data_IF_436710273672
#
_entry.id   IF_436710273672
#
_cell.length_a   1.000
_cell.length_b   1.000
_cell.length_c   1.000
_cell.angle_alpha   90.00
_cell.angle_beta   90.00
_cell.angle_gamma   90.00
#
_symmetry.space_group_name_H-M   'P 1'
#
loop_
_entity.id
_entity.type
_entity.pdbx_description
1 polymer ?
#
# COMPACT_ATOMS: atom_id res chain seq x y z
N UNK A 1 6.66 -2.42 -26.96
CA UNK A 1 5.17 -2.66 -27.38
C UNK A 1 4.43 -1.59 -26.24
N UNK A 2 4.12 -2.03 -25.02
CA UNK A 2 3.04 -0.82 -23.98
C UNK A 2 3.71 0.56 -24.13
N UNK A 3 4.97 1.11 -23.82
CA UNK A 3 5.03 2.19 -24.28
C UNK A 3 4.64 3.16 -25.77
N UNK A 4 5.14 2.52 -26.76
CA UNK A 4 4.65 3.12 -28.03
C UNK A 4 2.78 3.39 -27.92
N UNK A 5 2.19 1.99 -27.75
CA UNK A 5 0.86 2.07 -27.35
C UNK A 5 0.66 3.31 -26.54
N UNK A 6 1.57 3.42 -25.35
CA UNK A 6 0.81 5.35 -24.50
C UNK A 6 1.13 6.29 -25.17
N UNK A 7 2.33 6.23 -25.85
CA UNK A 7 2.60 7.57 -26.58
C UNK A 7 1.29 7.57 -28.01
N UNK A 8 1.08 6.89 -28.55
CA UNK A 8 0.08 6.64 -29.58
C UNK A 8 -0.87 6.65 -29.30
N UNK A 9 -1.63 6.34 -28.59
CA UNK A 9 -3.14 6.20 -28.30
C UNK A 9 -3.08 7.60 -26.82
N UNK A 10 -2.04 8.00 -26.67
CA UNK A 10 -2.43 9.08 -25.41
C UNK A 10 -2.87 8.48 -24.22
N UNK A 11 -2.92 6.91 -23.54
CA UNK A 11 -3.78 6.52 -22.35
C UNK A 11 -3.12 5.45 -22.43
N UNK A 12 -2.79 5.08 -20.80
CA UNK A 12 -2.50 3.43 -20.29
C UNK A 12 -4.05 2.97 -20.73
N UNK A 13 -4.12 2.29 -21.98
CA UNK A 13 -5.09 1.09 -21.54
C UNK A 13 -5.10 0.46 -21.09
N UNK A 14 -4.26 0.06 -20.55
CA UNK A 14 -3.86 -1.53 -19.94
C UNK A 14 -4.22 -1.24 -18.38
N UNK A 15 -4.32 -0.21 -17.54
CA UNK A 15 -4.53 0.02 -16.07
C UNK A 15 -5.46 0.74 -15.95
N UNK A 16 -5.68 2.26 -16.97
CA UNK A 16 -6.28 3.31 -16.81
C UNK A 16 -6.88 3.31 -17.74
N UNK A 17 -7.92 2.31 -18.01
CA UNK A 17 -8.69 2.56 -19.43
C UNK A 17 -9.68 3.58 -19.61
N UNK A 18 -10.01 4.27 -20.65
CA UNK A 18 -10.66 5.06 -20.82
C UNK A 18 -9.92 6.67 -20.64
N UNK A 19 -8.90 6.61 -19.92
CA UNK A 19 -8.17 7.89 -19.53
C UNK A 19 -7.65 8.45 -20.54
N UNK A 20 -7.55 9.38 -20.93
CA UNK A 20 -6.92 10.26 -21.80
C UNK A 20 -5.96 10.79 -21.27
N UNK A 21 -4.11 10.87 -21.43
CA UNK A 21 -3.10 11.62 -20.96
C UNK A 21 -3.69 13.01 -21.07
N UNK A 22 -3.05 14.05 -20.31
CA UNK A 22 -2.76 15.18 -20.06
C UNK A 22 -2.08 15.80 -21.03
N UNK A 23 -2.59 17.28 -22.16
CA UNK A 23 -1.75 17.32 -23.18
C UNK A 23 0.20 17.70 -23.05
N UNK A 24 -0.18 18.26 -22.06
CA UNK A 24 1.33 18.58 -21.46
C UNK A 24 2.22 17.08 -20.89
N UNK A 25 1.25 16.37 -20.79
CA UNK A 25 2.08 14.87 -20.24
C UNK A 25 2.99 14.14 -20.50
N UNK A 26 4.30 14.38 -20.79
CA UNK A 26 4.87 13.49 -21.47
C UNK A 26 5.20 11.95 -21.15
N UNK A 27 5.47 11.21 -22.28
CA UNK A 27 5.89 9.78 -21.92
C UNK A 27 7.23 9.40 -22.10
N UNK A 28 7.93 9.02 -21.16
CA UNK A 28 9.52 9.09 -21.75
C UNK A 28 10.02 7.21 -21.37
N UNK A 29 10.60 6.73 -22.40
CA UNK A 29 11.23 5.40 -21.84
C UNK A 29 12.55 5.91 -21.73
N UNK A 30 13.25 6.48 -21.36
CA UNK A 30 14.80 6.68 -20.41
C UNK A 30 14.26 6.94 -19.06
N UNK A 31 14.67 6.36 -17.72
CA UNK A 31 15.04 6.75 -16.82
C UNK A 31 15.58 7.42 -16.36
N UNK A 32 16.64 7.60 -16.84
CA UNK A 32 17.78 9.27 -17.19
C UNK A 32 16.94 10.43 -17.29
N UNK A 33 16.01 10.45 -18.38
CA UNK A 33 14.78 11.95 -18.65
C UNK A 33 14.04 11.66 -17.06
N UNK A 34 13.46 10.74 -16.77
CA UNK A 34 12.46 10.93 -15.79
C UNK A 34 13.04 11.84 -14.66
N UNK A 35 14.37 10.65 -13.85
CA UNK A 35 15.00 11.32 -12.98
C UNK A 35 16.09 12.74 -12.93
N UNK A 36 15.50 12.81 -13.92
CA UNK A 36 15.93 14.81 -14.13
C UNK A 36 15.34 15.75 -13.16
N UNK A 37 13.78 15.26 -12.94
CA UNK A 37 12.71 15.99 -12.41
C UNK A 37 13.53 16.30 -10.75
N UNK A 38 12.94 17.44 -10.16
CA UNK A 38 13.36 17.60 -8.92
C UNK A 38 12.73 16.44 -8.13
N UNK A 39 11.11 16.66 -8.73
CA UNK A 39 10.37 16.03 -7.66
C UNK A 39 10.49 14.29 -8.70
N UNK A 40 10.51 13.19 -7.81
CA UNK A 40 9.95 11.61 -8.48
C UNK A 40 9.10 11.07 -7.58
N UNK A 41 8.11 10.46 -8.45
CA UNK A 41 6.78 9.80 -7.92
C UNK A 41 7.15 8.53 -7.96
N UNK A 42 7.18 7.45 -6.92
CA UNK A 42 7.65 6.02 -7.18
C UNK A 42 6.58 5.51 -7.29
N UNK A 43 6.29 4.68 -7.86
CA UNK A 43 4.63 4.01 -8.08
C UNK A 43 4.72 2.48 -8.49
N UNK A 44 5.94 1.79 -8.37
CA UNK A 44 6.29 0.72 -9.05
C UNK A 44 6.02 -0.37 -7.43
N UNK A 45 5.24 -1.31 -7.93
CA UNK A 45 5.08 -2.92 -7.11
C UNK A 45 6.62 -2.58 -5.83
N UNK A 46 5.94 -2.48 -4.35
CA UNK A 46 6.86 -2.38 -3.42
C UNK A 46 7.99 -3.27 -3.66
N UNK A 47 7.76 -5.34 -4.18
CA UNK A 47 9.25 -5.99 -3.93
C UNK A 47 10.25 -5.58 -4.89
N UNK A 48 9.70 -4.71 -6.12
CA UNK A 48 10.71 -4.22 -7.11
C UNK A 48 11.34 -3.03 -7.28
N UNK A 49 10.84 -2.23 -5.85
CA UNK A 49 11.15 -0.98 -5.67
C UNK A 49 12.65 -0.47 -5.26
N UNK A 50 13.44 -1.75 -4.90
CA UNK A 50 14.60 -1.80 -4.65
C UNK A 50 15.74 -1.64 -6.10
N UNK A 51 15.51 -2.59 -6.49
CA UNK A 51 15.89 -2.90 -8.04
C UNK A 51 15.97 -1.76 -8.84
N UNK A 52 14.74 -0.90 -9.01
CA UNK A 52 14.56 -0.02 -9.68
C UNK A 52 15.18 1.45 -8.95
N UNK A 53 15.39 1.46 -8.02
CA UNK A 53 16.29 2.59 -7.19
C UNK A 53 17.92 2.13 -7.41
N UNK A 54 18.03 1.04 -7.37
CA UNK A 54 19.36 0.46 -8.17
C UNK A 54 19.66 1.09 -9.33
N UNK A 55 18.61 0.98 -10.45
CA UNK A 55 19.23 1.70 -11.89
C UNK A 55 18.69 3.32 -11.81
N UNK A 56 18.67 4.27 -10.78
CA UNK A 56 18.58 5.00 -10.84
C UNK A 56 19.75 6.23 -11.59
N UNK A 57 19.94 6.76 -12.39
CA UNK A 57 21.09 7.75 -12.19
C UNK A 57 21.83 8.17 -11.05
N UNK A 58 23.06 7.72 -10.72
CA UNK A 58 24.02 8.24 -9.60
C UNK A 58 24.18 10.10 -10.10
N UNK A 59 24.13 10.21 -11.40
CA UNK A 59 24.86 11.71 -11.43
C UNK A 59 23.51 12.18 -11.71
N UNK A 60 23.55 13.75 -10.95
CA UNK A 60 22.23 14.76 -10.46
C UNK A 60 21.23 13.56 -10.11
N UNK A 61 20.77 13.33 -9.06
CA UNK A 61 19.83 12.49 -8.28
C UNK A 61 18.50 13.71 -8.06
N UNK A 62 17.69 12.82 -8.22
CA UNK A 62 16.09 13.98 -7.62
C UNK A 62 16.35 14.56 -6.41
N UNK A 63 15.88 15.87 -6.10
CA UNK A 63 15.84 16.40 -5.16
C UNK A 63 14.62 15.66 -3.81
N UNK A 64 14.07 15.36 -4.46
CA UNK A 64 13.14 14.58 -3.51
C UNK A 64 12.39 13.14 -4.21
N UNK A 65 11.95 12.31 -3.71
CA UNK A 65 11.79 10.84 -4.12
C UNK A 65 10.31 10.62 -3.09
N UNK A 66 9.49 10.54 -3.87
CA UNK A 66 8.03 10.53 -2.63
C UNK A 66 7.45 8.95 -3.43
N UNK A 67 7.51 7.74 -2.44
CA UNK A 67 6.94 6.62 -2.90
C UNK A 67 5.57 6.61 -2.65
N UNK A 68 4.91 6.14 -3.90
CA UNK A 68 3.50 5.60 -3.23
C UNK A 68 3.82 3.92 -3.51
N UNK A 69 4.41 3.58 -3.30
CA UNK A 69 4.39 2.26 -2.70
C UNK A 69 4.41 1.79 -1.81
N UNK A 70 3.04 0.12 -1.49
CA UNK A 70 2.28 0.17 -0.43
C UNK A 70 2.84 -1.65 -0.16
N UNK A 71 3.73 -1.34 1.25
CA UNK A 71 4.31 -2.48 1.42
C UNK A 71 5.43 -2.83 2.49
N UNK A 72 5.59 -3.80 2.48
CA UNK A 72 6.97 -4.34 3.19
C UNK A 72 7.40 -5.17 2.43
N UNK A 73 9.50 -4.65 1.93
CA UNK A 73 9.99 -5.23 1.17
C UNK A 73 10.65 -6.74 1.76
N UNK A 74 10.29 -7.92 1.14
CA UNK A 74 10.37 -9.12 1.78
C UNK A 74 12.16 -9.71 2.01
N UNK A 75 13.11 -9.17 0.93
CA UNK A 75 14.25 -8.97 1.23
C UNK A 75 15.04 -8.77 2.48
N UNK A 76 14.71 -7.55 2.62
CA UNK A 76 15.09 -6.46 3.75
C UNK A 76 14.63 -6.30 4.73
N UNK A 77 13.33 -6.44 4.76
CA UNK A 77 12.30 -5.96 6.04
C UNK A 77 11.81 -4.75 5.89
N UNK A 78 12.14 -3.56 4.91
CA UNK A 78 12.28 -2.36 5.12
C UNK A 78 10.76 -1.83 4.33
N UNK A 79 10.24 -0.85 5.22
CA UNK A 79 9.73 0.36 4.28
C UNK A 79 10.22 0.79 3.23
N UNK A 80 9.22 1.47 1.96
CA UNK A 80 9.84 2.50 0.72
C UNK A 80 10.88 3.37 1.63
N UNK A 81 10.67 3.97 2.58
CA UNK A 81 11.26 5.41 2.85
C UNK A 81 12.81 4.99 2.90
N UNK A 82 13.30 3.59 4.24
CA UNK A 82 14.25 3.48 4.62
C UNK A 82 15.26 2.79 3.23
N UNK A 83 14.62 2.21 2.37
CA UNK A 83 14.98 1.45 1.00
C UNK A 83 15.25 3.04 0.36
N UNK A 84 14.61 4.27 0.24
CA UNK A 84 14.99 5.47 -0.35
C UNK A 84 16.30 6.04 0.16
N UNK A 85 16.33 6.11 1.48
CA UNK A 85 17.08 6.86 2.38
C UNK A 85 18.90 5.68 2.07
N UNK A 86 18.58 4.46 2.11
CA UNK A 86 19.34 3.35 2.28
C UNK A 86 20.06 3.67 0.81
N UNK A 87 19.64 4.12 -0.30
CA UNK A 87 20.00 3.75 -1.84
C UNK A 87 20.24 5.23 -2.48
N UNK A 88 19.62 6.09 -2.04
CA UNK A 88 19.43 7.79 -2.60
C UNK A 88 19.87 8.92 -1.08
N UNK A 89 20.82 8.59 -0.36
CA UNK A 89 20.80 9.17 0.24
C UNK A 89 20.92 10.99 0.63
N UNK A 90 21.10 11.22 -0.80
CA UNK A 90 21.03 12.61 -0.78
C UNK A 90 19.43 13.14 -1.11
N UNK A 91 18.94 12.37 -1.39
CA UNK A 91 17.03 12.98 -1.88
C UNK A 91 16.77 13.09 -0.67
N UNK A 92 15.77 13.70 -0.75
CA UNK A 92 14.53 13.38 0.53
C UNK A 92 13.56 12.60 0.48
N UNK A 93 13.60 11.61 1.02
CA UNK A 93 12.49 10.78 1.31
C UNK A 93 11.22 11.13 1.26
N UNK A 94 9.92 10.91 0.76
CA UNK A 94 8.62 11.38 1.58
C UNK A 94 7.59 9.93 1.27
N UNK A 95 6.57 9.89 1.56
CA UNK A 95 5.32 8.76 1.31
C UNK A 95 4.23 9.35 1.04
N UNK A 96 3.64 9.36 -0.39
CA UNK A 96 2.62 9.32 -0.14
C UNK A 96 1.19 8.44 -0.47
N UNK A 97 0.34 8.34 0.16
CA UNK A 97 -0.20 6.65 0.84
C UNK A 97 -1.61 7.58 1.28
N UNK A 98 -2.71 6.65 1.55
CA UNK A 98 -4.07 6.82 1.56
C UNK A 98 -5.39 6.72 1.08
N UNK A 99 -6.25 6.86 1.24
CA UNK A 99 -7.54 6.47 0.49
C UNK A 99 -7.66 6.59 -0.79
N UNK A 100 -7.28 5.85 -1.88
CA UNK A 100 -7.20 6.20 -2.98
C UNK A 100 -7.36 5.03 -4.04
N UNK A 101 -8.01 5.01 -5.37
CA UNK A 101 -7.65 4.30 -6.18
C UNK A 101 -7.51 4.57 -7.60
N UNK A 102 -6.58 4.50 -7.80
CA UNK A 102 -5.80 5.44 -9.48
C UNK A 102 -7.24 5.59 -10.35
N UNK A 103 -8.00 4.97 -10.23
CA UNK A 103 -9.49 5.47 -11.59
C UNK A 103 -10.27 6.64 -10.82
N UNK A 104 -10.29 6.71 -9.34
CA UNK A 104 -10.94 7.80 -8.81
C UNK A 104 -10.25 9.12 -8.87
N UNK A 105 -8.92 8.84 -8.77
CA UNK A 105 -7.74 9.73 -8.95
C UNK A 105 -7.71 10.16 -10.60
N UNK A 106 -7.63 9.66 -11.38
CA UNK A 106 -7.65 9.75 -13.50
C UNK A 106 -9.33 10.27 -13.41
N UNK A 107 -9.93 10.25 -12.60
CA UNK A 107 -11.53 10.45 -12.97
C UNK A 107 -11.57 11.94 -12.50
N UNK A 108 -10.71 12.58 -11.76
CA UNK A 108 -10.80 13.80 -11.07
C UNK A 108 -11.51 13.94 -9.61
N UNK A 109 -11.99 12.78 -9.32
CA UNK A 109 -12.57 12.64 -8.16
C UNK A 109 -12.24 13.07 -6.84
N UNK A 110 -12.73 14.25 -5.78
CA UNK A 110 -11.95 14.33 -4.76
C UNK A 110 -11.64 13.59 -4.02
N UNK A 111 -10.44 13.70 -3.42
CA UNK A 111 -9.85 12.53 -2.60
C UNK A 111 -8.72 13.38 -1.54
N UNK A 112 -8.33 12.85 -0.47
CA UNK A 112 -6.93 13.18 0.24
C UNK A 112 -6.39 12.29 0.67
N UNK A 113 -5.08 12.16 0.77
CA UNK A 113 -4.11 11.53 0.99
C UNK A 113 -2.91 12.09 1.94
N UNK A 114 -2.13 11.46 2.72
CA UNK A 114 -1.22 11.08 3.65
C UNK A 114 -0.03 11.34 2.72
N UNK A 115 0.68 12.45 3.34
CA UNK A 115 1.85 13.25 2.67
C UNK A 115 3.32 12.98 3.49
N UNK A 116 3.54 11.78 3.83
CA UNK A 116 4.93 12.08 4.99
C UNK A 116 5.97 11.80 5.13
N UNK A 117 6.13 12.57 5.34
CA UNK A 117 8.39 13.52 5.14
C UNK A 117 8.88 13.56 6.92
N UNK A 118 9.95 13.19 7.05
CA UNK A 118 10.61 13.62 8.22
C UNK A 118 11.06 15.12 8.14
N UNK A 119 11.34 15.06 7.50
CA UNK A 119 11.84 17.08 7.25
C UNK A 119 10.39 17.80 7.10
N UNK A 120 9.79 18.19 8.12
CA UNK A 120 8.79 19.35 7.96
C UNK A 120 8.77 20.41 6.67
N UNK A 121 9.89 21.25 6.49
CA UNK A 121 10.28 22.12 5.79
C UNK A 121 10.15 21.39 4.18
N UNK A 122 10.32 20.28 4.03
CA UNK A 122 10.38 19.68 3.17
C UNK A 122 8.70 19.03 2.88
N UNK A 123 8.72 18.39 2.94
CA UNK A 123 7.22 17.99 3.80
C UNK A 123 5.79 19.10 3.29
N UNK A 124 5.89 20.43 3.46
CA UNK A 124 5.42 21.61 3.15
C UNK A 124 5.56 21.78 1.40
N UNK A 125 6.44 22.12 1.02
CA UNK A 125 7.32 22.20 -0.12
C UNK A 125 6.69 21.47 -1.15
N UNK A 126 6.79 19.89 -0.86
CA UNK A 126 6.31 18.75 -1.66
C UNK A 126 4.64 18.89 -1.60
N UNK A 127 3.62 19.03 -0.40
CA UNK A 127 2.62 19.84 -0.23
C UNK A 127 2.02 20.73 -1.27
N UNK A 128 2.95 22.10 -1.29
CA UNK A 128 2.86 22.66 -2.44
C UNK A 128 2.80 22.78 -3.78
N UNK A 129 3.43 21.72 -4.14
CA UNK A 129 3.91 21.14 -5.29
C UNK A 129 2.98 20.06 -5.89
N UNK A 130 2.99 19.29 -5.16
CA UNK A 130 1.61 17.68 -5.38
C UNK A 130 0.03 18.12 -5.11
N UNK A 131 -0.51 18.95 -4.28
CA UNK A 131 -1.85 19.76 -4.56
C UNK A 131 -2.33 20.11 -5.48
N UNK A 132 -3.71 19.61 -6.03
CA UNK A 132 -4.69 20.00 -6.85
C UNK A 132 -6.09 20.23 -6.62
N UNK A 133 -6.60 21.41 -7.01
CA UNK A 133 -8.23 21.06 -6.86
C UNK A 133 -8.97 19.74 -6.47
N UNK A 134 -8.49 18.73 -6.87
CA UNK A 134 -9.41 17.65 -6.56
C UNK A 134 -8.37 16.46 -5.51
N UNK A 135 -7.44 17.15 -5.31
CA UNK A 135 -6.77 16.22 -4.51
C UNK A 135 -5.76 16.78 -3.37
N UNK A 136 -6.31 16.83 -2.28
CA UNK A 136 -5.54 17.05 -0.74
C UNK A 136 -4.87 16.36 -0.04
N UNK A 137 -3.77 17.12 0.32
CA UNK A 137 -2.68 16.65 0.66
C UNK A 137 -2.50 17.14 2.20
N UNK A 138 -2.43 15.74 3.17
CA UNK A 138 -2.04 15.99 4.46
C UNK A 138 -0.93 15.55 5.38
N UNK A 139 -0.04 16.55 5.83
CA UNK A 139 1.17 16.43 6.10
C UNK A 139 1.39 15.59 7.70
N UNK A 140 2.32 14.89 7.72
CA UNK A 140 2.44 13.80 8.86
C UNK A 140 4.35 14.01 8.64
N UNK A 141 4.77 14.28 9.89
CA UNK A 141 6.15 13.61 10.10
C UNK A 141 6.31 12.49 10.44
N UNK A 142 5.04 11.41 10.59
CA UNK A 142 5.43 10.15 11.01
C UNK A 142 5.15 9.38 9.61
N UNK A 143 6.69 9.19 9.50
CA UNK A 143 6.79 8.24 7.98
C UNK A 143 6.30 7.25 8.60
N UNK A 144 7.29 6.12 9.77
CA UNK A 144 6.81 4.90 9.94
C UNK A 144 5.23 4.64 9.77
N UNK A 145 4.11 5.10 10.40
CA UNK A 145 2.66 5.27 10.68
C UNK A 145 2.49 5.35 9.39
N UNK A 146 2.86 6.16 8.59
CA UNK A 146 2.14 6.19 7.27
C UNK A 146 2.34 4.74 6.72
N UNK A 147 3.37 4.88 5.90
CA UNK A 147 4.10 3.36 5.29
C UNK A 147 3.29 2.32 5.88
N UNK A 148 3.06 1.63 7.14
CA UNK A 148 3.00 0.45 7.86
C UNK A 148 1.11 0.46 7.92
N UNK A 149 0.11 2.03 7.75
CA UNK A 149 -0.64 2.21 7.55
C UNK A 149 -1.31 1.44 6.14
N UNK A 150 -0.36 1.98 5.18
CA UNK A 150 -0.23 1.34 3.74
C UNK A 150 -0.79 0.09 3.62
N UNK A 151 0.57 -0.43 4.18
CA UNK A 151 1.06 -1.99 3.76
C UNK A 151 0.12 -2.99 4.23
N UNK A 152 -0.18 -2.32 6.01
CA UNK A 152 -0.81 -3.75 6.26
C UNK A 152 -2.50 -3.81 6.22
N UNK A 153 -3.07 -2.44 5.74
CA UNK A 153 -4.55 -2.75 5.23
C UNK A 153 -4.80 -3.48 4.24
N UNK A 154 -3.66 -3.80 3.06
CA UNK A 154 -3.72 -4.66 2.04
C UNK A 154 -3.99 -6.58 3.42
N UNK A 155 -3.42 -6.37 3.76
CA UNK A 155 -3.69 -8.06 4.47
C UNK A 155 -4.65 -7.74 5.06
N UNK A 156 -5.38 -6.95 6.03
CA UNK A 156 -6.41 -6.99 6.71
C UNK A 156 -8.02 -7.24 5.45
N UNK A 157 -7.80 -6.02 3.94
CA UNK A 157 -8.45 -5.76 2.91
C UNK A 157 -8.51 -7.97 2.44
N UNK A 158 -7.73 -8.65 2.42
CA UNK A 158 -7.48 -10.38 1.77
C UNK A 158 -8.28 -10.42 2.92
N UNK A 159 -8.42 -10.59 4.65
CA UNK A 159 -8.78 -11.60 5.23
C UNK A 159 -10.23 -10.89 5.28
N UNK A 160 -10.68 -9.68 5.14
CA UNK A 160 -11.91 -9.03 4.49
C UNK A 160 -12.57 -9.50 3.52
N UNK A 161 -11.89 -9.72 2.69
CA UNK A 161 -12.26 -10.39 1.02
C UNK A 161 -13.26 -12.16 1.39
N UNK A 162 -11.35 -12.93 2.10
CA UNK A 162 -12.26 -14.09 2.55
C UNK A 162 -13.05 -14.29 3.39
N UNK A 163 -13.62 -13.39 4.40
CA UNK A 163 -14.85 -13.24 5.04
C UNK A 163 -16.19 -13.22 4.27
N UNK A 164 -16.08 -12.45 3.14
CA UNK A 164 -17.04 -12.16 2.65
C UNK A 164 -17.26 -13.47 1.22
N UNK A 165 -16.38 -13.82 0.83
CA UNK A 165 -15.97 -15.06 0.32
C UNK A 165 -16.59 -16.59 0.25
N UNK A 166 -16.40 -16.23 1.52
CA UNK A 166 -16.62 -17.38 2.61
C UNK A 166 -18.65 -17.64 2.89
N UNK A 167 -19.36 -16.01 2.50
CA UNK A 167 -20.40 -16.19 2.81
C UNK A 167 -20.31 -15.54 4.10
N UNK A 168 -19.57 -15.54 4.98
CA UNK A 168 -20.13 -14.77 6.39
C UNK A 168 -21.24 -13.85 6.65
N UNK A 169 -20.73 -12.67 5.75
CA UNK A 169 -21.40 -11.34 5.93
C UNK A 169 -20.96 -10.13 5.92
N UNK A 170 -21.46 -9.20 6.45
CA UNK A 170 -20.93 -7.72 6.24
C UNK A 170 -20.52 -7.42 7.56
N UNK A 171 -21.29 -7.83 8.71
CA UNK A 171 -20.94 -8.01 9.85
C UNK A 171 -19.61 -8.22 10.86
N UNK A 172 -19.44 -10.01 10.37
CA UNK A 172 -18.02 -10.08 9.98
C UNK A 172 -17.43 -9.60 9.63
N UNK A 173 -17.30 -9.10 8.42
CA UNK A 173 -16.39 -8.46 8.12
C UNK A 173 -15.90 -6.93 8.63
N UNK A 174 -17.08 -6.50 9.45
CA UNK A 174 -16.84 -5.30 10.13
C UNK A 174 -16.02 -5.51 11.43
N UNK A 175 -16.45 -6.38 11.86
CA UNK A 175 -15.76 -7.29 12.91
C UNK A 175 -14.11 -7.48 12.95
N UNK A 176 -14.12 -8.29 11.76
CA UNK A 176 -12.83 -8.54 11.54
C UNK A 176 -11.80 -7.20 11.16
N UNK A 177 -12.69 -6.56 10.27
CA UNK A 177 -11.95 -4.82 9.74
C UNK A 177 -11.21 -4.39 11.35
N UNK A 178 -12.41 -4.34 12.15
CA UNK A 178 -12.36 -3.24 13.75
C UNK A 178 -10.76 -4.38 14.49
N UNK A 179 -10.60 -5.24 14.60
CA UNK A 179 -9.62 -6.36 15.20
C UNK A 179 -8.25 -6.06 14.15
N UNK A 180 -8.35 -6.09 12.97
CA UNK A 180 -7.68 -6.18 11.96
C UNK A 180 -6.87 -4.28 12.35
N UNK A 181 -7.43 -3.30 12.22
CA UNK A 181 -6.80 -2.16 13.03
C UNK A 181 -6.28 -2.36 14.22
N UNK A 182 -6.38 -3.35 15.22
CA UNK A 182 -6.17 -2.63 16.30
C UNK A 182 -4.48 -3.82 16.28
N UNK A 183 -4.68 -4.76 15.60
CA UNK A 183 -3.42 -5.60 15.04
C UNK A 183 -2.43 -4.64 14.45
N UNK A 184 -2.84 -3.71 13.06
CA UNK A 184 -1.76 -2.75 12.83
C UNK A 184 -1.80 -2.06 13.89
N UNK A 185 -2.18 -1.03 14.61
CA UNK A 185 -1.62 -0.29 15.45
C UNK A 185 -0.52 -1.18 16.39
N UNK A 186 -0.57 -2.20 16.90
CA UNK A 186 0.37 -2.82 17.92
C UNK A 186 1.49 -3.07 17.34
N UNK A 187 1.15 -3.66 16.24
CA UNK A 187 2.49 -3.92 15.08
C UNK A 187 2.95 -2.43 14.66
N UNK A 188 2.43 -1.16 14.35
CA UNK A 188 3.04 -0.35 13.97
C UNK A 188 3.58 0.61 15.06
N UNK A 189 3.09 0.41 16.37
CA UNK A 189 3.65 0.93 17.69
C UNK A 189 5.19 -0.03 17.95
N UNK A 190 5.04 -1.39 17.68
CA UNK A 190 6.27 -1.87 17.93
C UNK A 190 7.29 -1.30 17.07
N UNK A 191 7.31 -1.40 15.78
CA UNK A 191 8.20 -0.74 14.99
C UNK A 191 8.24 0.64 14.70
N UNK A 192 7.99 1.82 15.73
CA UNK A 192 7.92 3.19 16.52
C UNK A 192 7.16 3.93 15.72
N UNK A 193 6.18 3.72 14.98
CA UNK A 193 5.02 4.28 14.91
C UNK A 193 4.61 5.21 15.91
N UNK A 194 4.16 6.53 15.93
CA UNK A 194 3.97 7.40 16.68
C UNK A 194 2.47 7.06 17.37
N UNK A 195 2.02 7.30 18.54
CA UNK A 195 0.69 7.46 18.72
C UNK A 195 -0.37 7.57 17.78
N UNK A 196 -1.35 6.96 17.53
CA UNK A 196 -2.69 7.68 16.72
C UNK A 196 -2.07 7.90 15.43
N UNK A 197 -0.93 6.68 15.09
CA UNK A 197 -1.04 7.19 13.68
C UNK A 197 -1.31 6.34 12.17
N UNK A 198 -2.01 5.31 13.21
CA UNK A 198 -3.71 4.76 12.40
C UNK A 198 -4.78 5.87 12.72
N UNK A 199 -5.07 6.23 13.17
CA UNK A 199 -6.18 7.21 12.78
C UNK A 199 -6.16 7.78 11.48
N UNK A 200 -5.26 8.01 11.34
CA UNK A 200 -4.82 9.00 9.88
C UNK A 200 -5.94 8.17 8.30
N UNK A 201 -5.87 9.31 7.58
CA UNK A 201 -6.13 9.07 5.76
C UNK A 201 -4.89 7.68 5.49
N UNK A 202 -3.89 7.16 5.69
CA UNK A 202 -2.91 6.39 5.52
C UNK A 202 -3.08 4.88 6.68
N UNK A 203 -3.87 4.94 7.36
CA UNK A 203 -4.45 3.79 8.28
C UNK A 203 -6.13 3.65 8.16
N UNK A 204 -7.28 4.15 9.21
CA UNK A 204 -7.87 4.06 9.38
C UNK A 204 -8.78 4.27 7.85
N UNK A 205 -8.62 5.81 7.23
CA UNK A 205 -8.94 5.75 5.67
C UNK A 205 -8.66 4.81 4.94
N UNK A 206 -7.71 4.61 4.76
CA UNK A 206 -6.87 3.56 3.58
C UNK A 206 -7.49 1.77 4.16
N UNK A 207 -7.63 1.66 5.04
CA UNK A 207 -8.26 0.35 5.42
C UNK A 207 -9.41 0.25 5.35
N UNK A 208 -10.25 1.16 5.52
CA UNK A 208 -12.31 1.05 5.48
C UNK A 208 -11.75 1.27 3.77
N UNK A 209 -11.82 2.04 3.16
CA UNK A 209 -11.62 2.01 1.49
C UNK A 209 -11.24 0.52 1.10
N UNK A 210 -9.90 -0.04 1.65
CA UNK A 210 -9.74 -1.21 1.12
C UNK A 210 -10.34 -2.55 1.54
N UNK A 211 -10.84 -2.64 2.40
CA UNK A 211 -11.46 -3.74 2.98
C UNK A 211 -13.03 -3.61 2.30
N UNK A 212 -13.45 -2.92 1.87
CA UNK A 212 -14.93 -2.64 1.23
C UNK A 212 -15.58 -1.98 -0.03
N UNK A 213 -14.45 -2.62 -1.17
CA UNK A 213 -14.18 -2.32 -2.33
C UNK A 213 -13.72 -3.20 -3.05
N UNK A 214 -14.44 -3.53 -4.02
CA UNK A 214 -14.29 -5.01 -5.48
C UNK A 214 -13.06 -4.19 -5.92
N UNK A 215 -12.97 -2.78 -6.06
CA UNK A 215 -11.65 -1.95 -6.70
C UNK A 215 -10.24 -2.50 -6.02
N UNK A 216 -10.41 -3.02 -5.21
CA UNK A 216 -9.32 -3.22 -4.11
C UNK A 216 -9.02 -5.12 -4.70
N UNK A 217 -7.49 -5.18 -5.09
CA UNK A 217 -6.91 -6.44 -5.43
C UNK A 217 -6.88 -7.42 -4.54
N UNK A 218 -6.43 -6.54 -3.40
CA UNK A 218 -5.91 -7.97 -1.97
C UNK A 218 -7.64 -8.24 -1.46
N UNK A 219 -8.81 -7.40 -1.65
CA UNK A 219 -9.89 -8.14 -1.41
C UNK A 219 -10.14 -8.86 -2.39
N UNK A 220 -10.46 -8.73 -3.81
CA UNK A 220 -10.96 -9.12 -4.56
C UNK A 220 -10.04 -10.60 -4.66
N UNK A 221 -8.50 -10.73 -4.01
CA UNK A 221 -7.80 -12.20 -3.73
C UNK A 221 -8.67 -12.73 -2.55
N UNK A 222 -8.67 -11.88 -1.83
CA UNK A 222 -9.45 -13.02 -0.39
C UNK A 222 -10.58 -13.17 -0.82
N UNK A 223 -11.57 -12.48 -1.46
CA UNK A 223 -12.78 -13.04 -1.83
C UNK A 223 -12.93 -14.68 -2.99
N UNK A 224 -11.77 -14.14 -3.67
CA UNK A 224 -11.92 -15.89 -4.28
C UNK A 224 -11.11 -16.92 -4.03
N UNK A 225 -10.40 -16.91 -2.27
CA UNK A 225 -10.10 -17.39 -1.65
C UNK A 225 -11.07 -17.89 -0.86
N UNK A 226 -12.37 -17.44 -0.44
CA UNK A 226 -13.02 -17.42 0.07
C UNK A 226 -14.13 -18.53 -0.17
N UNK A 227 -14.28 -18.23 -1.85
CA UNK A 227 -15.13 -18.81 -2.63
C UNK A 227 -14.71 -20.38 -3.35
N UNK A 228 -13.16 -20.50 -2.64
CA UNK A 228 -12.17 -21.71 -3.36
C UNK A 228 -11.98 -21.75 -4.71
N UNK A 229 -12.10 -20.40 -5.14
CA UNK A 229 -12.00 -19.98 -6.58
C UNK A 229 -10.38 -19.60 -7.24
N UNK A 230 -9.53 -19.87 -7.93
CA UNK A 230 -8.76 -19.41 -8.19
C UNK A 230 -8.38 -18.15 -8.98
N UNK A 231 -7.77 -17.26 -8.70
CA UNK A 231 -7.82 -16.02 -9.09
C UNK A 231 -6.55 -15.63 -9.61
N UNK A 232 -6.66 -14.92 -11.12
CA UNK A 232 -5.33 -14.61 -11.73
C UNK A 232 -4.26 -14.53 -11.19
N UNK A 233 -3.03 -15.35 -11.47
CA UNK A 233 -1.50 -15.20 -11.55
C UNK A 233 -1.26 -13.86 -11.38
N UNK A 234 -1.71 -13.22 -12.70
CA UNK A 234 -0.84 -11.77 -13.40
C UNK A 234 -0.80 -10.70 -12.54
N UNK A 235 -2.20 -10.87 -11.80
CA UNK A 235 -2.31 -9.60 -11.02
C UNK A 235 -1.77 -9.41 -9.59
N UNK A 236 -0.94 -8.92 -9.58
CA UNK A 236 -0.08 -8.62 -7.81
C UNK A 236 -1.08 -8.25 -6.83
N UNK A 237 -0.82 -9.29 -5.89
CA UNK A 237 -1.39 -8.82 -4.87
C UNK A 237 -0.06 -8.49 -3.82
N UNK A 238 -0.38 -7.61 -3.19
CA UNK A 238 1.04 -7.12 -1.95
C UNK A 238 0.47 -7.07 -0.78
N UNK A 239 -0.57 -7.79 -0.77
CA UNK A 239 -1.28 -7.88 0.68
C UNK A 239 -0.37 -9.33 1.15
N UNK A 240 -0.38 -10.28 -0.23
CA UNK A 240 0.68 -11.41 0.63
C UNK A 240 2.12 -11.58 0.37
N UNK A 241 2.57 -10.94 0.22
CA UNK A 241 4.08 -10.36 0.71
C UNK A 241 4.28 -9.63 1.65
N UNK A 242 3.57 -8.63 1.89
CA UNK A 242 3.60 -7.75 3.35
C UNK A 242 2.97 -8.63 4.52
N UNK A 243 1.96 -9.19 4.27
CA UNK A 243 1.65 -10.64 5.20
C UNK A 243 3.49 -11.46 5.76
N UNK A 244 3.78 -11.45 4.96
CA UNK A 244 4.98 -12.38 5.04
C UNK A 244 6.23 -11.71 5.89
N UNK A 245 6.61 -10.76 5.21
CA UNK A 245 7.22 -9.63 5.78
C UNK A 245 7.09 -9.10 7.42
N UNK A 246 5.90 -8.84 7.29
CA UNK A 246 5.20 -8.43 8.64
C UNK A 246 5.54 -9.67 9.77
N UNK A 247 4.78 -11.07 9.37
CA UNK A 247 5.47 -12.14 10.57
C UNK A 247 6.80 -12.20 10.30
N UNK A 248 7.80 -12.07 9.48
CA UNK A 248 9.14 -12.61 10.09
C UNK A 248 9.48 -10.98 10.99
N UNK A 249 8.72 -9.84 10.85
CA UNK A 249 9.64 -8.93 11.71
C UNK A 249 8.48 -9.30 13.50
N UNK A 250 7.39 -9.62 13.22
CA UNK A 250 7.17 -9.61 14.18
C UNK A 250 7.40 -10.83 15.34
N UNK A 251 8.01 -11.69 14.78
CA UNK A 251 8.46 -12.84 15.02
C UNK A 251 9.26 -12.12 15.96
N UNK A 252 10.56 -11.12 15.54
CA UNK A 252 11.58 -10.55 16.32
C UNK A 252 11.52 -9.54 17.21
N UNK A 253 10.32 -8.57 17.09
CA UNK A 253 9.56 -8.11 18.20
C UNK A 253 8.49 -8.87 19.33
N UNK A 254 8.49 -10.70 19.16
CA UNK A 254 7.58 -11.18 19.77
C UNK A 254 6.03 -10.64 19.47
N UNK A 255 5.91 -10.08 18.48
CA UNK A 255 4.43 -9.42 18.62
C UNK A 255 3.14 -10.32 17.78
N UNK A 256 2.19 -10.84 18.62
CA UNK A 256 1.55 -12.11 17.96
C UNK A 256 0.44 -10.65 16.86
N UNK A 257 0.33 -11.44 15.47
CA UNK A 257 -0.55 -11.15 14.52
C UNK A 257 -1.52 -12.07 14.01
N UNK A 258 -2.16 -12.42 14.55
CA UNK A 258 -3.15 -13.69 14.24
C UNK A 258 -3.76 -13.67 13.44
N UNK A 259 -4.32 -12.70 12.97
CA UNK A 259 -5.22 -12.34 11.48
C UNK A 259 -4.05 -12.35 10.28
N UNK A 260 -2.68 -11.42 10.15
CA UNK A 260 -1.82 -11.49 9.24
C UNK A 260 -1.36 -13.53 8.93
N UNK A 261 -1.05 -13.91 10.34
CA UNK A 261 -1.18 -15.39 10.24
C UNK A 261 -2.28 -16.11 9.53
N UNK A 262 -3.11 -16.07 9.92
CA UNK A 262 -4.28 -16.87 8.64
C UNK A 262 -4.12 -16.28 7.27
N UNK A 263 -3.80 -15.01 6.90
CA UNK A 263 -3.48 -14.61 5.05
C UNK A 263 -2.34 -15.67 5.08
N UNK A 264 -1.68 -15.93 5.93
CA UNK A 264 -0.62 -16.23 5.07
C UNK A 264 -0.62 -18.10 4.93
N UNK A 265 -1.10 -18.18 6.26
CA UNK A 265 -1.22 -19.57 6.27
C UNK A 265 -2.44 -19.88 4.93
N UNK A 266 -3.30 -19.72 4.60
CA UNK A 266 -4.35 -19.39 3.60
C UNK A 266 -3.65 -19.17 2.11
N UNK A 267 -3.01 -17.85 2.59
CA UNK A 267 -1.82 -17.80 0.97
C UNK A 267 -1.27 -19.00 0.01
N UNK A 268 -0.45 -19.52 1.23
CA UNK A 268 -0.09 -21.15 1.24
C UNK A 268 -0.30 -22.36 1.28
N UNK A 269 -1.74 -22.10 1.18
CA UNK A 269 -2.56 -23.52 1.01
C UNK A 269 -2.29 -24.59 2.08
N UNK A 270 -1.81 -23.95 3.09
CA UNK A 270 -1.31 -24.72 4.77
C UNK A 270 -3.03 -25.04 5.56
N UNK A 271 -3.77 -24.03 5.23
CA UNK A 271 -5.18 -24.26 5.74
C UNK A 271 -6.05 -23.87 5.25
N UNK A 272 -7.49 -25.22 5.16
CA UNK A 272 -8.25 -24.63 4.85
C UNK A 272 -9.42 -23.67 4.62
N UNK A 273 -10.40 -22.96 4.41
CA UNK A 273 -10.91 -22.24 4.61
C UNK A 273 -11.70 -22.13 5.67
N UNK A 274 -12.43 -23.19 5.47
CA UNK A 274 -13.37 -23.39 7.02
C UNK A 274 -12.29 -23.27 8.47
N UNK A 275 -11.40 -23.79 8.43
CA UNK A 275 -9.87 -23.73 9.11
C UNK A 275 -9.85 -22.02 9.92
N UNK A 276 -9.80 -21.61 8.36
CA UNK A 276 -9.20 -20.04 8.00
C UNK A 276 -10.22 -19.31 9.11
N UNK A 277 -11.43 -19.34 8.74
CA UNK A 277 -12.69 -19.00 9.52
C UNK A 277 -12.69 -19.23 11.27
N UNK A 278 -12.56 -20.48 11.13
CA UNK A 278 -12.77 -21.00 12.73
C UNK A 278 -11.48 -19.71 13.20
N UNK A 279 -10.20 -20.04 13.01
CA UNK A 279 -9.66 -19.33 13.38
C UNK A 279 -9.50 -17.48 13.60
N UNK A 280 -9.78 -16.94 12.88
CA UNK A 280 -10.53 -15.45 12.44
C UNK A 280 -11.65 -15.06 13.54
N UNK A 281 -12.75 -16.27 14.02
CA UNK A 281 -13.71 -16.05 14.81
C UNK A 281 -13.81 -17.10 16.35
N UNK A 282 -13.04 -17.93 16.30
CA UNK A 282 -13.13 -18.35 17.22
C UNK A 282 -11.71 -17.53 18.32
N UNK A 283 -11.42 -16.67 18.79
CA UNK A 283 -11.07 -16.12 19.87
C UNK A 283 -11.38 -15.73 20.87
N UNK A 284 -10.90 -16.27 22.36
CA UNK A 284 -11.42 -16.14 23.47
C UNK A 284 -11.72 -14.43 23.69
N UNK A 285 -12.81 -14.57 24.45
CA UNK A 285 -13.75 -13.18 24.56
C UNK A 285 -12.84 -12.39 25.66
N UNK A 286 -12.47 -11.43 25.56
CA UNK A 286 -11.07 -10.10 26.25
C UNK A 286 -12.47 -9.22 26.38
N UNK A 287 -12.03 -8.35 27.33
CA UNK A 287 -12.20 -6.97 27.61
C UNK A 287 -11.57 -6.25 26.78
N UNK A 288 -13.18 -5.27 25.98
CA UNK A 288 -12.77 -4.15 25.13
C UNK A 288 -11.46 -3.19 25.61
#
# INVERSE_FOLDING_TARGET
AQLRNMQTARCNQKRLPNMGFPEALGIAADLAECAAAEIVLLAVPMQQLGGFLSALPQKNPPKYLVSCCKGIDLETGKGASALLQAQAPNAQAAVLTGPSFATDLAAGSPTALSLACADAAAGLYLQAQLSTPSLRLYRSTDVIGAELGGALKNVIAIACGVTIGAGLGDSARAALMARGYVEMQRFAASLGARDHAMESLSGLGDLSLTCMSDKSRNYRYGHALGQQKKFDPLITVEGVATAKAALALAKDQQIDLPITQVVVQLSEDKIEVAQAVDLLMSRPQKQE
#
